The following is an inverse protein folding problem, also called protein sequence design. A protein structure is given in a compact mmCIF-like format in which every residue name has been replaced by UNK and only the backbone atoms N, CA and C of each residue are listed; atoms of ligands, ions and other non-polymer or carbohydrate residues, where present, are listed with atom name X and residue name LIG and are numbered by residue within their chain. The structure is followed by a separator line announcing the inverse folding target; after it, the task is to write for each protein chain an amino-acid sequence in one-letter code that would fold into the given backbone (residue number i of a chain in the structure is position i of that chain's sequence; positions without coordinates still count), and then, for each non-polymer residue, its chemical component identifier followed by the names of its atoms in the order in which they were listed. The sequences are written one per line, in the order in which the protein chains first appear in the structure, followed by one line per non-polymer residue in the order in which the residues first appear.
data_IF_665313192840
#
_entry.id   IF_665313192840
#
_cell.length_a   1.000
_cell.length_b   1.000
_cell.length_c   1.000
_cell.angle_alpha   90.00
_cell.angle_beta   90.00
_cell.angle_gamma   90.00
#
_symmetry.space_group_name_H-M   'P 1'
#
loop_
_entity.id
_entity.type
_entity.pdbx_description
1 polymer ?
#
# COMPACT_ATOMS: atom_id res chain seq x y z
N UNK A 1 -10.25 1.95 -6.56
CA UNK A 1 -10.82 2.83 -5.18
C UNK A 1 -10.76 4.31 -4.97
N UNK A 2 -11.23 5.25 -5.17
CA UNK A 2 -11.40 6.62 -4.70
C UNK A 2 -10.52 6.92 -3.49
N UNK A 3 -9.81 7.98 -3.09
CA UNK A 3 -9.07 8.65 -2.18
C UNK A 3 -9.86 8.47 -0.86
N UNK A 4 -11.34 8.80 -0.71
CA UNK A 4 -11.83 8.98 0.57
C UNK A 4 -12.34 7.71 0.92
N UNK A 5 -12.71 6.73 -0.03
CA UNK A 5 -12.81 5.47 0.42
C UNK A 5 -11.44 4.44 1.10
N UNK A 6 -10.50 5.05 0.44
CA UNK A 6 -8.92 4.23 0.50
C UNK A 6 -8.51 5.11 2.06
N UNK A 7 -8.92 5.82 2.28
CA UNK A 7 -8.83 6.64 3.91
C UNK A 7 -9.55 6.19 4.59
N UNK A 8 -11.26 5.67 4.41
CA UNK A 8 -11.88 5.22 5.27
C UNK A 8 -11.08 3.49 5.76
N UNK A 9 -11.24 3.01 4.75
CA UNK A 9 -10.50 1.82 4.82
C UNK A 9 -8.99 1.62 5.63
N UNK A 10 -7.90 2.92 5.67
CA UNK A 10 -7.21 2.58 6.65
C UNK A 10 -7.22 3.38 8.03
N UNK A 11 -8.53 3.75 8.13
CA UNK A 11 -8.92 4.43 9.28
C UNK A 11 -9.57 3.09 10.36
N UNK A 12 -10.52 2.14 9.34
CA UNK A 12 -10.64 0.88 9.89
C UNK A 12 -9.92 0.13 10.00
N UNK A 13 -8.58 -0.24 9.93
CA UNK A 13 -6.92 -0.88 9.96
C UNK A 13 -6.59 -0.14 11.07
N UNK A 14 -7.11 0.61 11.82
CA UNK A 14 -6.38 1.29 13.22
C UNK A 14 -7.86 0.97 13.99
N UNK A 15 -8.69 0.46 13.85
CA UNK A 15 -9.51 -0.21 14.67
C UNK A 15 -9.34 -0.86 16.32
N UNK A 16 -9.60 -0.60 17.18
CA UNK A 16 -9.59 -1.53 18.18
C UNK A 16 -10.34 -2.83 17.70
N UNK A 17 -11.24 -2.83 16.87
CA UNK A 17 -11.91 -3.89 17.08
C UNK A 17 -11.32 -4.97 15.96
N UNK A 18 -10.98 -6.01 16.27
CA UNK A 18 -9.94 -7.36 15.77
C UNK A 18 -10.79 -7.56 14.35
N UNK A 19 -11.90 -7.15 14.24
CA UNK A 19 -12.51 -8.39 13.02
C UNK A 19 -12.71 -6.97 11.74
N UNK A 20 -12.72 -5.81 12.46
CA UNK A 20 -12.57 -4.54 11.95
C UNK A 20 -11.17 -4.23 10.82
N UNK A 21 -10.47 -4.32 11.99
CA UNK A 21 -8.79 -4.07 11.44
C UNK A 21 -8.48 -5.30 10.64
N UNK A 22 -8.98 -6.45 10.85
CA UNK A 22 -8.39 -7.58 10.44
C UNK A 22 -9.28 -7.31 8.50
N UNK A 23 -10.64 -7.42 8.59
CA UNK A 23 -11.61 -7.03 7.20
C UNK A 23 -10.54 -5.66 6.67
N UNK A 24 -10.47 -4.30 7.21
CA UNK A 24 -9.51 -3.50 6.60
C UNK A 24 -8.18 -4.26 6.03
N UNK A 25 -7.31 -4.97 6.93
CA UNK A 25 -6.13 -4.91 5.97
C UNK A 25 -6.19 -6.47 4.99
N UNK A 26 -7.39 -7.43 5.10
CA UNK A 26 -7.00 -7.60 4.18
C UNK A 26 -8.04 -7.21 2.50
N UNK A 27 -9.01 -6.24 3.02
CA UNK A 27 -9.16 -5.31 1.55
C UNK A 27 -8.06 -4.64 1.18
N UNK A 28 -6.70 -4.02 2.23
CA UNK A 28 -5.51 -3.69 1.56
C UNK A 28 -5.12 -4.30 1.23
N UNK A 29 -4.62 -5.41 0.84
CA UNK A 29 -4.16 -6.28 0.42
C UNK A 29 -4.90 -7.01 -0.90
N UNK A 30 -5.93 -7.38 -0.98
CA UNK A 30 -6.85 -7.05 -2.14
C UNK A 30 -6.27 -6.02 -2.85
N UNK A 31 -6.63 -4.97 -2.82
CA UNK A 31 -5.85 -3.44 -3.74
C UNK A 31 -4.93 -3.50 -4.00
N UNK A 32 -3.94 -3.78 -2.72
CA UNK A 32 -2.31 -3.59 -3.59
C UNK A 32 -2.21 -3.68 -5.17
N UNK A 33 -3.06 -5.10 -5.76
CA UNK A 33 -2.54 -4.96 -6.95
C UNK A 33 -3.52 -4.04 -8.08
N UNK A 34 -4.65 -3.21 -7.92
CA UNK A 34 -5.23 -2.47 -8.62
C UNK A 34 -4.75 -1.48 -8.89
N UNK A 35 -4.87 -1.11 -10.26
CA UNK A 35 -4.04 0.46 -10.98
C UNK A 35 -4.12 1.90 -9.85
N UNK A 36 -3.08 2.13 -9.75
CA UNK A 36 -2.83 3.53 -9.23
C UNK A 36 -3.32 3.40 -7.88
N UNK A 37 -2.85 2.38 -7.34
CA UNK A 37 -3.13 1.94 -5.83
C UNK A 37 -1.81 3.02 -4.72
N UNK A 38 -0.70 2.30 -5.34
CA UNK A 38 0.30 3.27 -4.71
C UNK A 38 0.54 4.68 -4.83
N UNK A 39 0.24 5.54 -5.84
CA UNK A 39 -0.05 6.55 -6.08
C UNK A 39 -1.30 7.63 -5.52
N UNK A 40 -2.40 6.58 -5.20
CA UNK A 40 -3.27 7.00 -4.40
C UNK A 40 -3.00 7.16 -2.90
N UNK A 41 -1.87 6.01 -2.57
CA UNK A 41 -1.68 6.38 -1.06
C UNK A 41 -0.62 7.29 -0.90
N UNK A 42 0.39 7.26 -1.44
CA UNK A 42 1.07 8.65 -1.76
C UNK A 42 0.30 9.98 -1.47
N UNK A 43 -0.90 10.19 -2.34
CA UNK A 43 -1.56 10.83 -2.54
C UNK A 43 -1.85 11.48 -0.92
N UNK A 44 -2.95 10.30 -0.45
CA UNK A 44 -2.77 10.04 1.26
C UNK A 44 -1.86 10.80 1.96
N UNK A 45 -0.71 10.59 1.73
CA UNK A 45 1.11 10.59 2.63
C UNK A 45 1.04 12.18 2.75
N UNK A 46 1.25 12.70 1.36
CA UNK A 46 1.39 13.95 1.28
C UNK A 46 0.30 15.41 1.30
N UNK A 47 -0.93 15.02 1.22
CA UNK A 47 -2.16 15.54 1.15
C UNK A 47 -2.90 15.80 3.13
N UNK A 48 -2.32 16.79 3.43
CA UNK A 48 -2.55 16.63 4.79
C UNK A 48 -3.80 17.13 5.20
N UNK A 49 -5.17 16.73 4.12
CA UNK A 49 -6.25 16.70 4.47
C UNK A 49 -7.05 15.60 5.38
N UNK A 50 -6.10 14.33 5.72
CA UNK A 50 -6.47 13.56 6.43
C UNK A 50 -5.60 13.12 7.90
N UNK A 51 -6.15 12.59 8.63
CA UNK A 51 -5.53 12.43 10.38
C UNK A 51 -4.54 11.73 9.86
N UNK A 52 -3.18 12.05 11.15
CA UNK A 52 -1.86 11.62 11.02
C UNK A 52 -1.68 10.07 11.33
N UNK A 53 -2.46 9.73 11.66
CA UNK A 53 -2.64 8.10 12.14
C UNK A 53 -3.15 7.47 10.77
N UNK A 54 -4.04 8.21 10.02
CA UNK A 54 -4.26 7.66 8.67
C UNK A 54 -2.98 7.85 7.66
N UNK A 55 -2.36 8.58 8.10
CA UNK A 55 -1.05 9.11 7.00
C UNK A 55 -0.09 7.86 7.08
N UNK A 56 0.40 7.95 8.84
CA UNK A 56 0.91 7.03 9.05
C UNK A 56 0.50 5.65 8.86
N UNK A 57 -0.31 4.96 8.96
CA UNK A 57 -0.66 3.61 8.11
C UNK A 57 -0.66 3.71 6.72
N UNK A 58 -0.81 4.76 5.96
CA UNK A 58 -0.56 4.52 4.72
C UNK A 58 1.29 4.62 4.48
N UNK A 59 1.64 5.52 5.03
CA UNK A 59 3.23 5.64 4.57
C UNK A 59 3.58 3.95 5.19
N UNK A 60 2.93 3.42 6.22
CA UNK A 60 3.85 1.66 6.40
C UNK A 60 3.41 1.16 5.47
N UNK A 61 2.03 1.07 4.95
CA UNK A 61 0.87 0.04 4.06
C UNK A 61 2.35 0.01 3.01
N UNK A 62 2.63 1.51 2.26
CA UNK A 62 3.16 1.84 0.90
C UNK A 62 4.46 1.78 1.08
N UNK A 63 5.19 1.91 2.46
CA UNK A 63 6.96 1.25 2.26
C UNK A 63 6.86 -0.53 2.13
N UNK A 64 5.76 -1.19 3.02
CA UNK A 64 5.54 -2.53 2.97
C UNK A 64 5.50 -3.31 1.50
N UNK A 65 4.70 -2.87 1.00
CA UNK A 65 4.13 -2.73 -0.58
C UNK A 65 5.38 -2.44 -1.69
N UNK A 66 6.45 -1.58 -1.33
CA UNK A 66 7.51 -1.28 -2.14
C UNK A 66 8.33 -2.28 -1.94
N UNK A 67 8.68 -2.32 -0.72
CA UNK A 67 9.91 -3.15 -0.04
C UNK A 67 9.77 -4.61 -0.68
N UNK A 68 8.37 -5.38 -0.90
CA UNK A 68 8.39 -6.70 -0.82
C UNK A 68 8.72 -6.54 -2.35
N UNK A 69 8.04 -5.68 -3.08
CA UNK A 69 8.06 -5.71 -4.78
C UNK A 69 9.38 -5.14 -5.31
N UNK A 70 10.30 -4.96 -4.57
CA UNK A 70 11.99 -4.13 -5.11
C UNK A 70 12.72 -5.26 -4.88
N UNK A 71 13.01 -5.78 -6.56
CA UNK A 71 14.07 -6.45 -6.67
C UNK A 71 14.99 -5.61 -7.10
N UNK A 72 16.52 -5.47 -6.39
CA UNK A 72 17.33 -4.43 -7.28
C UNK A 72 18.41 -5.48 -7.87
N UNK A 73 18.45 -6.66 -7.65
CA UNK A 73 19.10 -8.18 -8.25
C UNK A 73 18.87 -8.88 -9.14
N UNK A 74 17.21 -8.42 -9.75
CA UNK A 74 16.86 -9.18 -11.37
C UNK A 74 18.03 -9.44 -12.25
N UNK A 75 18.48 -10.65 -12.23
CA UNK A 75 19.87 -10.24 -13.23
C UNK A 75 19.14 -10.05 -14.57
N UNK A 76 19.02 -8.94 -15.09
CA UNK A 76 18.28 -8.56 -16.61
C UNK A 76 19.62 -9.42 -17.56
N UNK A 77 19.37 -10.14 -18.09
CA UNK A 77 19.55 -10.62 -19.91
C UNK A 77 21.38 -10.83 -19.89
N UNK A 78 21.91 -11.57 -19.14
CA UNK A 78 23.37 -11.63 -19.23
C UNK A 78 23.56 -13.49 -19.73
N UNK A 79 22.92 -13.96 -19.48
CA UNK A 79 23.10 -15.74 -19.73
C UNK A 79 22.65 -16.20 -21.57
N UNK A 80 21.58 -15.81 -22.29
CA UNK A 80 21.79 -15.90 -23.41
C UNK A 80 22.43 -15.50 -25.14
N UNK A 81 23.48 -15.16 -24.60
CA UNK A 81 24.62 -14.88 -26.16
C UNK A 81 25.73 -15.26 -26.08
N UNK A 82 26.27 -16.61 -25.19
CA UNK A 82 27.29 -17.39 -24.93
C UNK A 82 26.81 -18.97 -24.62
N UNK A 83 26.28 -19.74 -25.65
CA UNK A 83 26.67 -21.23 -25.78
C UNK A 83 26.51 -21.55 -27.39
#
# INVERSE_FOLDING_TARGET
MDLPSLAIILQEALSPNREERKAAEESLNHFQYTPQHLVRLLQIVVVGNCDLAVRQVASIHFKNIVAKNWSPDEPSFHSYFFS
#
